data_IF_054774851015
#
_entry.id   IF_054774851015
#
_cell.length_a   1.000
_cell.length_b   1.000
_cell.length_c   1.000
_cell.angle_alpha   90.00
_cell.angle_beta   90.00
_cell.angle_gamma   90.00
#
_symmetry.space_group_name_H-M   'P 1'
#
loop_
_entity.id
_entity.type
_entity.pdbx_description
1 polymer ?
#
# COMPACT_ATOMS: atom_id res chain seq x y z
N UNK A 1 -10.65 -15.49 -2.55
CA UNK A 1 -10.70 -15.02 -4.22
C UNK A 1 -9.49 -14.50 -4.34
N UNK A 2 -8.15 -14.68 -4.25
CA UNK A 2 -7.01 -14.22 -4.79
C UNK A 2 -6.86 -13.90 -6.46
N UNK A 3 -5.98 -13.72 -6.58
CA UNK A 3 -5.08 -13.77 -8.29
C UNK A 3 -3.92 -13.76 -8.02
N UNK A 4 -3.42 -13.89 -9.63
CA UNK A 4 -2.09 -14.14 -9.30
C UNK A 4 -1.21 -13.68 -10.62
N UNK A 5 -2.05 -12.90 -11.17
CA UNK A 5 -2.02 -11.77 -12.58
C UNK A 5 -2.22 -10.23 -12.27
N UNK A 6 -1.48 -9.51 -10.94
CA UNK A 6 -1.33 -8.26 -10.89
C UNK A 6 -0.30 -7.32 -11.44
N UNK A 7 -0.77 -6.45 -12.18
CA UNK A 7 0.46 -6.08 -13.67
C UNK A 7 1.63 -5.35 -12.70
N UNK A 8 1.34 -5.07 -11.66
CA UNK A 8 3.01 -4.42 -11.15
C UNK A 8 4.17 -5.32 -10.54
N UNK A 9 3.30 -6.70 -10.10
CA UNK A 9 4.10 -7.56 -10.20
C UNK A 9 3.72 -9.00 -10.54
N UNK A 10 4.02 -9.27 -11.68
CA UNK A 10 3.16 -10.71 -12.43
C UNK A 10 3.93 -11.67 -11.85
N UNK A 11 2.77 -13.03 -11.63
CA UNK A 11 2.78 -14.30 -11.11
C UNK A 11 2.92 -14.33 -9.16
N UNK A 12 2.41 -12.95 -8.74
CA UNK A 12 2.82 -13.14 -7.45
C UNK A 12 1.08 -13.28 -6.83
N UNK A 13 1.01 -13.95 -5.72
CA UNK A 13 -0.61 -13.88 -5.32
C UNK A 13 -1.06 -12.56 -4.55
N UNK A 14 -1.89 -12.37 -4.78
CA UNK A 14 -2.52 -11.17 -4.52
C UNK A 14 -3.86 -11.25 -3.96
N UNK A 15 -4.66 -10.22 -3.37
CA UNK A 15 -5.81 -10.64 -2.60
C UNK A 15 -6.53 -8.73 -2.42
N UNK A 16 -7.31 -8.23 -2.90
CA UNK A 16 -7.96 -7.24 -3.26
C UNK A 16 -9.16 -7.11 -1.93
N UNK A 17 -9.32 -6.41 -1.12
CA UNK A 17 -10.97 -6.05 -0.40
C UNK A 17 -11.03 -7.56 0.77
N UNK A 18 -9.86 -8.50 0.89
CA UNK A 18 -10.30 -9.87 1.84
C UNK A 18 -10.39 -9.24 2.97
N UNK A 19 -11.86 -9.93 3.85
CA UNK A 19 -12.56 -9.42 5.12
C UNK A 19 -11.06 -9.42 5.82
N UNK A 20 -10.71 -10.60 6.43
CA UNK A 20 -9.99 -10.61 7.51
C UNK A 20 -8.98 -9.18 7.41
N UNK A 21 -8.57 -9.16 6.03
CA UNK A 21 -7.36 -7.91 6.46
C UNK A 21 -8.28 -6.62 6.40
N UNK A 22 -9.38 -6.60 5.60
CA UNK A 22 -10.40 -5.37 5.88
C UNK A 22 -11.24 -4.99 7.21
N UNK A 23 -11.08 -6.49 8.13
CA UNK A 23 -11.40 -6.39 9.47
C UNK A 23 -10.68 -5.47 10.53
N UNK A 24 -9.06 -5.82 9.77
CA UNK A 24 -7.47 -5.29 10.53
C UNK A 24 -7.53 -3.80 10.30
N UNK A 25 -8.44 -3.57 8.96
CA UNK A 25 -7.72 -1.86 8.57
C UNK A 25 -9.00 -1.44 9.67
N UNK A 26 -10.13 -1.46 9.97
CA UNK A 26 -11.25 -1.08 10.62
C UNK A 26 -10.60 -1.18 12.00
N UNK A 27 -10.04 -2.25 12.20
CA UNK A 27 -9.33 -2.19 13.90
C UNK A 27 -8.90 -1.44 14.04
N UNK A 28 -7.39 -0.74 13.36
CA UNK A 28 -6.25 -0.22 13.44
C UNK A 28 -6.93 1.35 13.06
N UNK A 29 -8.11 1.69 12.72
CA UNK A 29 -8.81 2.78 12.14
C UNK A 29 -8.81 4.14 13.17
N UNK A 30 -8.83 3.71 14.45
CA UNK A 30 -8.88 4.80 15.93
C UNK A 30 -7.57 4.69 15.66
N UNK A 31 -5.97 3.77 15.47
CA UNK A 31 -5.09 4.35 15.91
C UNK A 31 -4.34 5.00 15.10
N UNK A 32 -4.44 4.91 13.56
CA UNK A 32 -4.31 5.46 12.46
C UNK A 32 -4.50 6.76 12.38
N UNK A 33 -5.53 7.15 13.04
CA UNK A 33 -6.30 9.13 13.12
C UNK A 33 -5.46 9.44 14.80
N UNK A 34 -5.25 8.82 15.12
CA UNK A 34 -4.15 9.25 16.25
C UNK A 34 -3.01 9.33 16.04
N UNK A 35 -2.11 8.55 15.58
CA UNK A 35 -1.09 8.76 15.09
C UNK A 35 -0.50 9.78 13.69
N UNK A 36 -1.57 10.07 13.13
CA UNK A 36 -1.38 10.95 11.64
C UNK A 36 -2.22 12.25 12.17
N UNK A 37 -3.26 11.88 13.55
CA UNK A 37 -3.92 13.34 14.16
C UNK A 37 -4.32 14.10 12.89
N UNK A 38 -5.36 13.00 12.12
CA UNK A 38 -6.24 13.51 11.12
C UNK A 38 -7.60 12.21 11.30
N UNK A 39 -8.90 12.58 10.81
CA UNK A 39 -9.98 12.05 10.82
C UNK A 39 -9.85 11.18 9.51
N UNK A 40 -9.74 10.23 9.01
CA UNK A 40 -9.66 9.39 8.08
C UNK A 40 -10.94 8.37 7.97
N UNK A 41 -11.18 8.53 6.50
CA UNK A 41 -11.55 7.02 6.18
C UNK A 41 -11.52 6.23 5.49
N UNK A 42 -11.77 4.19 6.03
CA UNK A 42 -10.58 3.64 5.08
C UNK A 42 -11.05 3.29 3.84
N UNK A 43 -10.14 2.91 2.66
CA UNK A 43 -10.24 2.86 1.44
C UNK A 43 -10.84 1.61 1.33
N UNK A 44 -9.70 0.60 1.17
CA UNK A 44 -9.58 -0.61 1.18
C UNK A 44 -7.82 -1.51 1.88
N UNK A 45 -8.03 -2.97 1.97
CA UNK A 45 -6.75 -3.49 2.36
C UNK A 45 -5.99 -4.22 1.03
N UNK A 46 -5.17 -5.07 0.89
CA UNK A 46 -4.59 -4.94 -0.35
C UNK A 46 -3.34 -6.01 0.25
N UNK A 47 -3.63 -7.52 0.40
CA UNK A 47 -2.44 -8.40 0.78
C UNK A 47 -2.02 -8.97 -0.89
N UNK A 48 -0.78 -9.28 -0.35
CA UNK A 48 0.89 -10.02 -1.37
C UNK A 48 1.74 -10.89 -0.49
N UNK A 49 1.51 -12.00 -1.23
CA UNK A 49 3.06 -13.17 -0.43
C UNK A 49 3.56 -13.20 -1.69
N UNK A 50 4.93 -12.25 -1.36
CA UNK A 50 5.90 -12.14 -2.83
C UNK A 50 7.10 -13.13 -2.61
N UNK A 51 7.54 -13.09 -3.57
CA UNK A 51 8.53 -14.24 -3.88
C UNK A 51 9.77 -13.77 -4.37
N UNK A 52 10.96 -14.63 -4.62
CA UNK A 52 11.86 -14.58 -4.70
C UNK A 52 12.28 -14.27 -6.47
N UNK A 53 12.90 -13.11 -6.70
CA UNK A 53 12.85 -12.40 -7.56
C UNK A 53 12.24 -11.33 -7.84
N UNK A 54 11.13 -10.83 -7.17
CA UNK A 54 9.76 -9.51 -7.32
C UNK A 54 10.90 -8.35 -6.76
N UNK A 55 10.04 -7.73 -7.72
CA UNK A 55 10.26 -6.40 -7.67
C UNK A 55 9.56 -5.26 -7.20
N UNK A 56 9.22 -4.41 -6.46
CA UNK A 56 8.56 -3.16 -6.55
C UNK A 56 9.14 -1.79 -7.03
N UNK A 57 8.85 -1.78 -8.39
CA UNK A 57 9.37 -0.30 -8.97
C UNK A 57 9.15 1.07 -8.44
N UNK A 58 9.85 1.89 -8.26
CA UNK A 58 9.73 2.84 -7.90
C UNK A 58 7.96 3.54 -8.21
N UNK A 59 7.51 4.22 -8.02
CA UNK A 59 6.03 4.58 -8.00
C UNK A 59 5.92 5.34 -6.68
N UNK A 60 4.19 6.07 -7.12
CA UNK A 60 3.52 6.65 -6.34
C UNK A 60 2.17 6.06 -5.93
N UNK A 61 1.46 6.42 -5.03
CA UNK A 61 -0.02 5.38 -4.78
C UNK A 61 -1.28 6.18 -5.97
N UNK A 62 -2.08 5.34 -5.91
CA UNK A 62 -3.53 5.96 -6.85
C UNK A 62 -3.95 6.53 -6.00
N UNK A 63 -4.75 7.44 -6.35
CA UNK A 63 -5.63 8.89 -5.03
C UNK A 63 -6.41 8.20 -3.81
N UNK A 64 -6.41 6.55 -3.93
CA UNK A 64 -7.16 5.57 -2.69
C UNK A 64 -6.21 5.76 -1.55
N UNK A 65 -4.96 5.81 -1.56
CA UNK A 65 -4.03 5.41 -0.75
C UNK A 65 -3.12 6.99 -0.37
N UNK A 66 -3.66 7.84 -0.17
CA UNK A 66 -3.29 8.62 0.25
C UNK A 66 -2.26 9.09 1.97
N UNK A 67 -3.30 7.89 3.09
CA UNK A 67 -2.29 7.49 3.63
C UNK A 67 -1.89 5.94 4.05
N UNK A 68 -0.65 5.71 3.56
CA UNK A 68 -0.71 4.33 3.18
C UNK A 68 -0.35 3.35 4.29
N UNK A 69 -0.40 2.40 4.33
CA UNK A 69 0.50 1.08 4.69
C UNK A 69 1.25 0.40 4.61
N UNK A 70 2.42 -0.39 5.13
CA UNK A 70 2.63 -1.49 4.68
C UNK A 70 3.21 -2.17 6.06
N UNK A 71 2.35 -3.37 6.12
CA UNK A 71 2.54 -4.17 7.77
C UNK A 71 3.20 -5.27 6.90
N UNK A 72 4.27 -6.23 8.01
CA UNK A 72 5.04 -7.08 7.56
C UNK A 72 4.07 -7.99 8.34
N UNK A 73 3.60 -9.13 7.55
CA UNK A 73 2.96 -10.21 8.22
C UNK A 73 3.85 -11.33 8.12
N UNK A 74 4.90 -11.49 8.11
CA UNK A 74 6.37 -12.85 7.98
C UNK A 74 7.17 -12.95 6.97
N UNK A 75 7.78 -14.01 7.18
CA UNK A 75 8.59 -14.36 5.76
C UNK A 75 9.88 -13.86 5.98
N UNK A 76 10.98 -14.24 5.30
CA UNK A 76 12.16 -13.38 4.91
C UNK A 76 12.19 -11.70 4.89
N UNK A 77 13.15 -11.46 5.39
CA UNK A 77 13.24 -9.54 5.72
C UNK A 77 13.22 -9.28 4.29
N UNK A 78 12.92 -8.33 3.58
CA UNK A 78 13.21 -7.32 2.39
C UNK A 78 12.31 -5.90 2.88
N UNK A 79 13.06 -4.91 2.85
CA UNK A 79 13.45 -3.64 3.39
C UNK A 79 12.21 -3.23 1.96
N UNK A 80 11.46 -1.70 2.59
CA UNK A 80 10.98 -1.22 2.05
C UNK A 80 11.78 0.64 1.72
N UNK A 81 11.58 0.66 0.52
CA UNK A 81 12.62 2.32 0.12
C UNK A 81 11.47 3.25 0.04
N UNK A 82 11.90 5.01 0.97
CA UNK A 82 11.42 5.68 0.98
C UNK A 82 11.94 6.85 0.68
N UNK A 83 11.58 7.66 -0.34
CA UNK A 83 11.63 8.80 -0.79
C UNK A 83 11.20 10.13 -0.25
N UNK A 84 12.14 10.78 0.74
CA UNK A 84 11.06 11.90 1.86
C UNK A 84 10.97 13.55 1.09
N UNK A 85 11.61 13.78 0.10
CA UNK A 85 11.61 14.54 -0.82
C UNK A 85 9.92 14.32 -1.78
N UNK A 86 8.43 15.50 -1.41
CA UNK A 86 7.89 14.86 -2.16
C UNK A 86 7.67 15.27 -3.82
N UNK A 87 8.85 16.06 -3.79
CA UNK A 87 9.36 16.96 -5.08
C UNK A 87 9.55 15.57 -6.38
N UNK A 88 10.09 14.73 -5.48
CA UNK A 88 10.51 13.54 -6.15
C UNK A 88 9.60 12.81 -7.21
N UNK A 89 9.89 11.71 -7.91
CA UNK A 89 9.21 11.00 -8.44
C UNK A 89 8.36 11.71 -9.24
N UNK A 90 8.06 12.00 -10.42
CA UNK A 90 6.91 12.96 -11.28
C UNK A 90 6.19 12.34 -11.77
N UNK A 91 4.64 12.20 -11.88
CA UNK A 91 3.73 12.11 -12.96
C UNK A 91 3.74 12.97 -13.91
N UNK A 92 3.81 12.29 -15.51
CA UNK A 92 3.30 13.52 -16.31
C UNK A 92 2.32 12.62 -16.84
N UNK A 93 0.87 13.09 -17.43
CA UNK A 93 -0.09 12.42 -17.89
C UNK A 93 0.12 11.37 -17.44
N UNK A 94 -0.09 9.93 -18.13
CA UNK A 94 -0.28 8.65 -18.13
C UNK A 94 1.26 8.05 -17.84
N UNK A 95 2.52 8.99 -17.41
CA UNK A 95 3.49 8.46 -17.57
C UNK A 95 4.24 8.69 -15.78
N UNK A 96 4.57 7.73 -15.46
CA UNK A 96 6.08 8.01 -14.21
C UNK A 96 7.36 8.25 -14.42
N UNK A 97 7.87 9.25 -13.79
CA UNK A 97 9.51 9.78 -14.35
C UNK A 97 9.59 9.25 -12.71
N UNK A 98 10.40 8.22 -12.82
CA UNK A 98 11.25 7.79 -11.60
C UNK A 98 12.47 8.64 -10.87
N UNK A 99 12.62 9.17 -9.60
CA UNK A 99 13.50 9.51 -9.36
C UNK A 99 14.71 8.95 -8.92
N UNK A 100 16.17 9.57 -8.91
CA UNK A 100 17.51 8.94 -9.27
C UNK A 100 17.88 8.85 -7.73
N UNK A 101 17.22 9.26 -7.02
CA UNK A 101 17.14 8.69 -5.44
C UNK A 101 17.93 7.22 -4.80
N UNK A 102 18.52 7.39 -4.03
CA UNK A 102 18.88 6.27 -3.15
C UNK A 102 17.75 6.00 -2.60
N UNK A 103 16.84 7.07 -1.65
CA UNK A 103 15.95 6.55 -0.47
C UNK A 103 16.56 6.58 0.79
N UNK A 104 16.01 6.39 1.88
CA UNK A 104 15.64 5.96 3.26
C UNK A 104 15.33 4.24 3.01
N UNK A 105 16.14 3.31 3.35
CA UNK A 105 15.98 1.93 3.34
C UNK A 105 15.45 1.57 5.28
N UNK A 106 14.34 0.76 4.77
CA UNK A 106 13.10 0.66 6.40
C UNK A 106 13.12 -0.76 6.01
N UNK A 107 13.73 -1.16 7.63
CA UNK A 107 13.10 -2.30 7.70
C UNK A 107 12.21 -2.79 8.32
N UNK A 108 11.29 -3.92 8.27
CA UNK A 108 10.11 -4.05 8.98
C UNK A 108 10.40 -5.61 9.49
N UNK A 109 10.11 -5.98 10.88
CA UNK A 109 10.06 -6.96 11.54
C UNK A 109 8.54 -7.59 10.93
N UNK A 110 8.08 -8.82 11.49
CA UNK A 110 6.60 -9.17 11.62
C UNK A 110 6.17 -8.65 12.39
N UNK A 111 5.01 -7.84 12.06
CA UNK A 111 3.83 -7.29 12.96
C UNK A 111 4.64 -5.94 12.97
N UNK A 112 5.70 -4.91 12.22
CA UNK A 112 5.65 -3.94 12.11
C UNK A 112 5.29 -3.55 11.07
N UNK A 113 4.64 -1.98 11.04
CA UNK A 113 4.25 -1.11 10.63
C UNK A 113 4.67 -0.10 9.81
N UNK A 114 4.75 0.52 8.53
CA UNK A 114 5.24 1.61 8.07
C UNK A 114 3.90 2.37 7.92
N UNK A 115 3.77 3.63 8.12
CA UNK A 115 2.54 5.10 7.98
C UNK A 115 3.27 5.59 6.85
N UNK A 116 2.64 5.73 6.00
CA UNK A 116 3.34 7.16 5.09
C UNK A 116 2.25 7.60 3.46
N UNK A 117 2.76 8.72 3.27
CA UNK A 117 1.89 9.21 1.86
C UNK A 117 2.46 9.29 0.96
N UNK A 118 1.62 7.72 0.61
CA UNK A 118 1.72 7.00 -0.47
C UNK A 118 1.39 7.75 -2.33
N UNK A 119 -0.15 8.46 -2.11
CA UNK A 119 -0.10 9.85 -2.97
C UNK A 119 1.33 10.55 -3.26
N UNK A 120 2.24 10.83 -2.16
CA UNK A 120 3.27 11.97 -2.59
C UNK A 120 4.35 11.36 -2.05
N UNK A 121 4.78 10.75 -1.68
CA UNK A 121 6.07 9.75 -1.34
C UNK A 121 6.53 8.62 -2.46
N UNK A 122 7.01 8.84 -3.20
CA UNK A 122 8.04 7.86 -3.62
C UNK A 122 8.57 7.31 -3.37
N UNK A 123 8.10 5.30 -3.91
CA UNK A 123 8.50 4.65 -2.70
C UNK A 123 8.74 2.75 -3.31
N UNK A 124 9.48 2.05 -3.19
CA UNK A 124 9.70 1.25 -3.98
C UNK A 124 10.78 -0.31 -3.06
N UNK A 125 10.74 -1.20 -3.74
CA UNK A 125 11.80 -2.36 -2.93
C UNK A 125 12.39 -2.98 -3.76
N UNK A 126 13.49 -3.08 -3.80
CA UNK A 126 15.11 -3.89 -4.72
C UNK A 126 14.43 -5.24 -5.20
N UNK A 127 14.68 -5.57 -5.92
CA UNK A 127 14.33 -7.20 -6.04
C UNK A 127 14.75 -7.97 -4.46
N UNK A 128 14.13 -9.06 -4.38
CA UNK A 128 13.74 -10.11 -3.45
C UNK A 128 14.56 -11.15 -3.33
N UNK A 129 15.50 -11.24 -2.56
CA UNK A 129 16.51 -12.23 -2.59
C UNK A 129 15.75 -13.53 -1.98
N UNK A 130 14.86 -13.44 -0.74
CA UNK A 130 14.73 -14.10 -0.05
C UNK A 130 13.40 -15.78 -0.61
N UNK A 131 12.69 -16.53 0.08
CA UNK A 131 11.83 -17.49 -0.51
C UNK A 131 10.46 -16.59 -0.54
N UNK A 132 9.62 -16.16 0.23
CA UNK A 132 8.89 -15.36 0.92
C UNK A 132 8.42 -14.31 1.57
N UNK A 133 7.85 -13.37 1.38
CA UNK A 133 7.15 -12.06 1.94
C UNK A 133 5.73 -11.75 1.99
N UNK A 134 5.10 -12.16 3.34
CA UNK A 134 3.78 -11.60 3.52
C UNK A 134 3.68 -10.36 3.85
N UNK A 135 2.71 -8.91 2.78
CA UNK A 135 2.31 -8.01 3.33
C UNK A 135 0.55 -7.69 3.22
N UNK A 136 0.44 -7.16 4.07
CA UNK A 136 -0.78 -6.39 3.95
C UNK A 136 -0.77 -4.72 4.30
N UNK A 137 -1.55 -4.18 2.57
CA UNK A 137 -1.64 -2.20 2.97
C UNK A 137 -2.52 -2.39 3.53
N UNK A 138 -2.92 -1.04 4.19
CA UNK A 138 -4.12 -1.01 4.71
C UNK A 138 -3.66 0.47 4.04
N UNK A 139 -5.20 1.03 3.30
CA UNK A 139 -5.39 2.23 2.80
C UNK A 139 -6.06 3.39 3.43
N UNK A 140 -6.45 4.53 3.93
CA UNK A 140 -7.23 5.34 4.45
C UNK A 140 -6.83 6.86 3.31
N UNK A 141 -7.88 7.67 3.26
CA UNK A 141 -7.45 9.05 3.34
C UNK A 141 -8.32 9.75 4.26
N UNK A 142 -7.94 10.98 4.03
CA UNK A 142 -8.12 12.41 5.03
C UNK A 142 -9.68 12.22 4.53
N UNK A 143 -10.46 12.33 5.92
CA UNK A 143 -11.93 13.00 5.43
C UNK A 143 -12.34 14.31 5.36
N UNK A 144 -11.17 15.04 5.45
CA UNK A 144 -11.32 16.70 4.58
C UNK A 144 -10.83 16.45 2.95
N UNK A 145 -10.32 15.49 2.49
CA UNK A 145 -9.90 15.25 1.05
C UNK A 145 -11.35 15.17 0.30
N UNK A 146 -11.60 15.74 -0.58
CA UNK A 146 -12.73 15.79 -2.08
C UNK A 146 -12.39 14.73 -2.11
N UNK A 147 -13.55 13.75 -2.47
CA UNK A 147 -13.85 12.94 -2.91
C UNK A 147 -12.68 11.89 -2.72
N UNK A 148 -12.97 11.43 -1.16
CA UNK A 148 -12.04 10.84 -0.49
C UNK A 148 -12.11 9.31 -0.50
N UNK A 149 -12.76 8.43 -1.77
CA UNK A 149 -13.19 7.73 -2.36
C UNK A 149 -13.41 6.18 -1.09
N UNK A 150 -14.29 6.86 0.04
CA UNK A 150 -14.79 6.00 1.00
C UNK A 150 -15.19 4.40 0.34
N UNK A 151 -14.34 3.46 0.90
CA UNK A 151 -14.11 2.33 0.65
C UNK A 151 -13.81 1.69 -0.43
N UNK A 152 -12.93 2.72 -1.65
CA UNK A 152 -12.48 2.77 -2.50
C UNK A 152 -14.01 2.21 -3.49
N UNK A 153 -14.29 3.63 -3.48
CA UNK A 153 -15.90 3.77 -3.92
C UNK A 153 -17.16 2.34 -4.04
N UNK A 154 -16.46 1.60 -3.34
CA UNK A 154 -17.55 0.27 -3.07
C UNK A 154 -18.84 0.56 -2.23
N UNK A 155 -19.89 -0.11 -2.10
CA UNK A 155 -21.24 -0.17 -0.82
C UNK A 155 -20.47 -0.23 0.31
N UNK A 156 -19.46 -0.99 0.16
CA UNK A 156 -18.90 -0.95 2.04
C UNK A 156 -17.72 -1.87 1.83
N UNK A 157 -17.00 -2.14 2.28
CA UNK A 157 -15.58 -3.30 2.74
C UNK A 157 -16.39 -5.01 2.57
N UNK A 158 -15.08 -5.67 2.12
CA UNK A 158 -15.52 -6.94 2.02
C UNK A 158 -16.08 -7.51 0.74
N UNK A 159 -16.27 -5.87 -0.17
CA UNK A 159 -16.85 -6.61 -1.79
C UNK A 159 -15.23 -6.61 -2.61
N UNK A 160 -15.36 -7.26 -3.65
CA UNK A 160 -14.58 -7.29 -4.98
C UNK A 160 -14.02 -5.75 -5.41
N UNK A 161 -13.90 -4.91 -5.89
CA UNK A 161 -13.55 -3.97 -6.95
C UNK A 161 -14.21 -3.81 -7.55
N UNK A 162 -14.84 -4.77 -8.53
CA UNK A 162 -15.76 -4.63 -9.81
C UNK A 162 -16.99 -4.45 -9.21
N UNK A 163 -17.83 -4.00 -7.62
CA UNK A 163 -19.31 -3.70 -7.05
C UNK A 163 -18.92 -2.49 -6.75
N UNK A 164 -19.07 -1.18 -7.15
CA UNK A 164 -18.80 -0.23 -7.29
C UNK A 164 -20.67 0.32 -7.12
N UNK A 165 -20.42 1.77 -6.38
CA UNK A 165 -22.05 2.23 -6.29
C UNK A 165 -22.30 2.77 -7.41
#
# INVERSE_FOLDING_TARGET
HGYWNDEQIPNTFSIYGDVAMETLLLKLWPLMEKETNTKLVPTYAYARIYKKGDELIKHKDRPSCEISTTLNLGGDLWPIYLEPDENKGVAKGDEYFPSDSSGIEINLNPGDMLVYSGCILEHWRKPFNGENCGQVFLHYNSQSTENNNKFDERLHLGLPREIKK
#
